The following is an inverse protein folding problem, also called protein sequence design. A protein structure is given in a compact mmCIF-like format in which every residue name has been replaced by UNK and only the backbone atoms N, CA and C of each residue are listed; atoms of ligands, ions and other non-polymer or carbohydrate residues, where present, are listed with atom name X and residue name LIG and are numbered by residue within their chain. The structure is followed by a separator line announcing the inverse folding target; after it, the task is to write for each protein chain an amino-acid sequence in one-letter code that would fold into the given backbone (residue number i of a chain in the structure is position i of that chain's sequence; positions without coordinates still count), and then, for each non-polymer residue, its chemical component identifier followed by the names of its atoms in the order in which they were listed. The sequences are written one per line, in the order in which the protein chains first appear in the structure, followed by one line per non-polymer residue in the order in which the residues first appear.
data_IF_141032817065
#
_entry.id   IF_141032817065
#
_cell.length_a   1.000
_cell.length_b   1.000
_cell.length_c   1.000
_cell.angle_alpha   90.00
_cell.angle_beta   90.00
_cell.angle_gamma   90.00
#
_symmetry.space_group_name_H-M   'P 1'
#
loop_
_entity.id
_entity.type
_entity.pdbx_description
1 polymer ?
#
# COMPACT_ATOMS: atom_id res chain seq x y z
N UNK A 1 5.56 11.32 39.20
CA UNK A 1 6.54 11.56 38.29
C UNK A 1 6.82 10.19 37.68
N UNK A 2 6.43 10.43 35.88
CA UNK A 2 6.15 10.00 35.12
C UNK A 2 8.07 9.95 34.45
N UNK A 3 8.61 9.19 34.68
CA UNK A 3 10.12 8.75 34.00
C UNK A 3 9.81 8.78 32.59
N UNK A 4 10.16 9.82 31.98
CA UNK A 4 10.39 9.43 30.28
C UNK A 4 11.01 8.66 29.93
N UNK A 5 10.09 7.67 28.85
CA UNK A 5 10.19 7.14 28.29
C UNK A 5 10.75 7.67 27.38
N UNK A 6 12.48 7.31 27.19
CA UNK A 6 13.30 7.15 25.66
C UNK A 6 12.89 6.96 24.58
N UNK A 7 12.72 8.02 23.66
CA UNK A 7 12.08 7.79 22.60
C UNK A 7 12.82 7.65 22.03
N UNK A 8 12.78 5.95 21.59
CA UNK A 8 13.94 4.97 20.22
C UNK A 8 13.37 5.94 19.00
N UNK A 9 14.29 6.69 18.72
CA UNK A 9 14.41 7.30 17.78
C UNK A 9 14.88 6.36 16.61
N UNK A 10 13.84 6.47 15.04
CA UNK A 10 14.45 5.52 14.24
C UNK A 10 15.80 5.78 13.94
N UNK A 11 16.59 5.16 14.22
CA UNK A 11 18.04 5.44 13.87
C UNK A 11 18.49 5.47 12.22
N UNK A 12 19.11 6.30 12.08
CA UNK A 12 19.71 6.10 10.60
C UNK A 12 20.03 4.62 9.95
N UNK A 13 20.30 3.95 10.72
CA UNK A 13 20.76 2.45 10.44
C UNK A 13 18.94 1.82 9.82
N UNK A 14 18.22 1.75 10.56
CA UNK A 14 16.74 1.40 10.21
C UNK A 14 15.97 2.04 8.93
N UNK A 15 16.54 3.18 8.21
CA UNK A 15 16.11 4.10 7.09
C UNK A 15 16.90 3.26 6.48
N UNK A 16 17.94 3.21 6.21
CA UNK A 16 19.34 2.17 5.70
C UNK A 16 18.27 0.46 5.36
N UNK A 17 17.86 0.08 6.25
CA UNK A 17 17.49 -1.27 6.42
C UNK A 17 16.73 -1.26 5.64
N UNK A 18 15.37 -0.45 5.69
CA UNK A 18 14.17 0.03 4.76
C UNK A 18 14.90 0.04 3.54
N UNK A 19 15.54 1.03 3.21
CA UNK A 19 16.01 0.95 1.61
C UNK A 19 16.75 -0.08 1.04
N UNK A 20 17.59 -0.91 1.98
CA UNK A 20 18.18 -2.20 1.79
C UNK A 20 17.10 -3.42 1.36
N UNK A 21 16.01 -3.24 2.47
CA UNK A 21 14.71 -4.13 1.96
C UNK A 21 13.92 -3.94 0.65
N UNK A 22 13.64 -2.52 0.78
CA UNK A 22 13.11 -1.83 -0.70
C UNK A 22 14.06 -2.50 -1.70
N UNK A 23 15.32 -1.95 -2.02
CA UNK A 23 16.17 -2.31 -2.84
C UNK A 23 16.21 -3.93 -3.15
N UNK A 24 16.01 -4.76 -1.98
CA UNK A 24 16.16 -6.31 -2.15
C UNK A 24 15.48 -6.99 -2.38
N UNK A 25 13.80 -6.55 -1.75
CA UNK A 25 12.26 -6.86 -2.81
C UNK A 25 11.94 -6.09 -3.82
N UNK A 26 12.40 -4.80 -4.33
CA UNK A 26 12.49 -4.05 -5.69
C UNK A 26 13.24 -5.01 -6.84
N UNK A 27 14.56 -5.43 -6.62
CA UNK A 27 15.00 -6.15 -7.38
C UNK A 27 14.62 -7.32 -8.06
N UNK A 28 12.98 -7.96 -6.65
CA UNK A 28 12.52 -9.03 -6.99
C UNK A 28 11.31 -9.03 -8.14
N UNK A 29 10.78 -7.66 -7.72
CA UNK A 29 9.58 -6.75 -8.30
C UNK A 29 10.16 -6.13 -9.51
N UNK A 30 10.78 -6.10 -10.47
CA UNK A 30 11.17 -5.02 -11.72
C UNK A 30 9.98 -4.09 -12.11
N UNK A 31 10.27 -3.02 -11.43
CA UNK A 31 9.45 -1.97 -11.77
C UNK A 31 9.16 -1.27 -12.89
N UNK A 32 8.59 -0.72 -13.62
CA UNK A 32 8.84 0.01 -14.71
C UNK A 32 9.56 1.04 -14.46
N UNK A 33 10.36 1.43 -15.61
CA UNK A 33 11.48 2.04 -16.78
C UNK A 33 12.05 3.06 -15.29
N UNK A 34 13.51 3.32 -15.38
CA UNK A 34 13.92 3.89 -14.20
C UNK A 34 13.54 5.45 -13.46
N UNK A 35 12.57 5.73 -14.47
CA UNK A 35 11.93 7.26 -13.70
C UNK A 35 10.91 7.05 -12.81
N UNK A 36 10.24 5.90 -12.99
CA UNK A 36 8.86 5.08 -11.96
C UNK A 36 9.86 4.95 -10.61
N UNK A 37 10.64 4.05 -10.56
CA UNK A 37 11.41 3.76 -9.84
C UNK A 37 12.45 5.28 -8.83
N UNK A 38 12.52 6.08 -9.54
CA UNK A 38 13.23 7.35 -9.41
C UNK A 38 12.08 8.25 -8.07
N UNK A 39 11.12 8.21 -9.24
CA UNK A 39 9.46 9.11 -8.45
C UNK A 39 9.48 8.68 -7.49
N UNK A 40 9.71 6.97 -7.31
CA UNK A 40 8.96 6.84 -5.65
C UNK A 40 10.59 6.75 -4.76
N UNK A 41 11.57 6.88 -5.01
CA UNK A 41 12.47 6.99 -4.42
C UNK A 41 12.59 8.61 -3.88
N UNK A 42 12.12 9.59 -4.65
CA UNK A 42 12.28 11.11 -4.60
C UNK A 42 10.68 11.41 -3.82
N UNK A 43 9.59 10.41 -4.17
CA UNK A 43 8.27 10.84 -2.89
C UNK A 43 8.49 10.43 -1.78
N UNK A 44 9.40 9.23 -1.54
CA UNK A 44 9.80 8.61 -0.24
C UNK A 44 10.49 9.77 0.40
N UNK A 45 11.58 10.10 0.12
CA UNK A 45 12.80 11.22 0.21
C UNK A 45 11.86 12.30 0.66
N UNK A 46 10.78 13.00 -0.26
CA UNK A 46 10.08 13.88 0.05
C UNK A 46 9.60 13.40 1.59
N UNK A 47 8.52 12.40 1.84
CA UNK A 47 7.81 12.38 2.74
C UNK A 47 8.33 12.30 4.07
N UNK A 48 9.57 11.53 3.93
CA UNK A 48 9.77 11.00 5.44
C UNK A 48 10.83 11.14 5.86
N UNK A 49 11.52 12.38 4.92
CA UNK A 49 13.10 13.38 5.63
C UNK A 49 12.78 14.69 5.19
N UNK A 50 11.63 15.30 4.10
CA UNK A 50 11.93 16.47 3.78
C UNK A 50 10.28 17.39 4.81
N UNK A 51 9.52 16.48 4.84
CA UNK A 51 8.43 16.59 5.48
C UNK A 51 8.04 15.85 6.73
N UNK A 52 9.21 15.12 6.76
CA UNK A 52 9.53 14.78 8.48
C UNK A 52 8.43 13.69 8.98
N UNK A 53 7.52 12.94 7.58
CA UNK A 53 6.55 12.01 8.15
C UNK A 53 7.18 11.33 9.22
N UNK A 54 6.53 10.96 10.47
CA UNK A 54 7.08 9.53 11.24
C UNK A 54 6.52 8.18 11.07
N UNK A 55 6.89 7.21 10.29
CA UNK A 55 6.47 6.05 9.73
C UNK A 55 6.45 5.52 11.42
N UNK A 56 7.00 5.78 12.49
CA UNK A 56 6.15 5.29 13.93
C UNK A 56 5.25 5.73 13.94
N UNK A 57 4.92 7.10 13.83
CA UNK A 57 3.95 7.66 14.66
C UNK A 57 2.12 7.36 13.23
N UNK A 58 2.53 6.77 12.06
CA UNK A 58 1.78 5.95 11.29
C UNK A 58 1.53 4.64 12.15
N UNK A 59 2.71 3.85 12.20
CA UNK A 59 2.24 2.65 13.06
C UNK A 59 1.38 2.60 14.43
N UNK A 60 1.47 3.98 14.88
CA UNK A 60 0.84 3.64 15.93
C UNK A 60 -0.38 4.21 15.55
N UNK A 61 -0.68 5.08 14.95
CA UNK A 61 -2.06 5.44 14.74
C UNK A 61 -2.94 4.45 14.01
N UNK A 62 -2.40 3.51 13.03
CA UNK A 62 -2.42 2.41 12.38
C UNK A 62 -3.35 1.57 13.61
N UNK A 63 -2.40 1.25 14.95
CA UNK A 63 -2.52 0.33 15.65
C UNK A 63 -3.80 0.92 17.01
N UNK A 64 -3.62 2.10 16.93
CA UNK A 64 -4.79 2.72 17.70
C UNK A 64 -6.19 2.12 17.67
N UNK A 65 -6.04 2.52 16.08
CA UNK A 65 -7.30 2.65 15.50
C UNK A 65 -8.27 1.62 15.08
N UNK A 66 -7.24 0.91 14.57
CA UNK A 66 -6.93 -0.69 13.76
C UNK A 66 -7.58 -0.41 12.27
N UNK A 67 -7.00 1.14 11.42
CA UNK A 67 -7.88 1.81 10.53
C UNK A 67 -6.80 2.34 9.59
N UNK A 68 -6.90 2.55 8.34
CA UNK A 68 -5.89 3.12 7.67
C UNK A 68 -6.47 4.31 6.82
N UNK A 69 -7.63 4.40 7.36
CA UNK A 69 -7.88 5.74 6.39
C UNK A 69 -7.09 6.74 6.62
N UNK A 70 -6.79 7.67 7.93
CA UNK A 70 -6.13 8.47 8.26
C UNK A 70 -4.76 8.46 7.69
N UNK A 71 -3.77 7.82 7.80
CA UNK A 71 -2.95 7.60 6.91
C UNK A 71 -2.87 7.66 5.27
N UNK A 72 -4.01 6.91 5.04
CA UNK A 72 -4.02 7.31 3.56
C UNK A 72 -4.38 8.41 3.26
N UNK A 73 -5.36 9.51 3.66
CA UNK A 73 -5.48 10.86 3.51
C UNK A 73 -4.63 11.51 4.08
N UNK A 74 -3.68 11.35 4.70
CA UNK A 74 -2.34 12.14 5.07
C UNK A 74 -1.96 12.13 3.28
N UNK A 75 -1.39 10.68 2.90
CA UNK A 75 -0.79 10.78 1.65
C UNK A 75 -1.31 11.71 0.88
N UNK A 76 -2.66 11.05 0.16
CA UNK A 76 -3.54 11.81 -0.76
C UNK A 76 -3.68 13.16 -0.80
N UNK A 77 -3.58 14.06 0.63
CA UNK A 77 -3.69 15.05 0.13
C UNK A 77 -2.33 15.80 0.29
N UNK A 78 -1.09 14.89 -0.54
CA UNK A 78 0.02 15.56 -0.92
C UNK A 78 -0.07 16.26 -2.06
N UNK A 79 0.19 17.60 -2.11
CA UNK A 79 0.60 17.76 -4.15
C UNK A 79 1.43 16.63 -4.92
N UNK A 80 0.63 15.92 -5.88
CA UNK A 80 1.40 15.11 -6.42
C UNK A 80 1.62 13.85 -6.26
N UNK A 81 0.60 13.33 -5.55
CA UNK A 81 0.45 11.55 -4.88
C UNK A 81 -0.93 11.40 -5.43
N UNK A 82 -1.58 12.03 -4.64
CA UNK A 82 -2.92 11.56 -5.53
C UNK A 82 -3.42 10.01 -4.81
N UNK A 83 -4.95 9.59 -4.84
CA UNK A 83 -5.39 8.50 -4.43
C UNK A 83 -4.56 7.16 -5.13
N UNK A 84 -4.03 7.14 -5.91
CA UNK A 84 -3.50 5.70 -6.33
C UNK A 84 -1.98 5.35 -5.58
N UNK A 85 -1.36 6.58 -5.59
CA UNK A 85 -0.22 6.22 -5.13
C UNK A 85 -0.15 6.70 -3.55
N UNK A 86 -1.43 7.01 -2.93
CA UNK A 86 -1.26 7.48 -1.19
C UNK A 86 -2.05 5.78 -1.28
N UNK A 87 -2.76 5.07 -1.78
CA UNK A 87 -2.73 3.46 -1.52
C UNK A 87 -1.42 3.14 -2.03
N UNK A 88 -0.14 2.81 -2.86
CA UNK A 88 0.49 2.23 -2.71
C UNK A 88 1.60 2.30 -1.41
N UNK A 89 1.50 3.41 -0.66
CA UNK A 89 2.46 4.18 -0.01
C UNK A 89 1.68 3.25 1.15
N UNK A 90 0.37 3.26 2.00
CA UNK A 90 -0.04 2.58 2.71
C UNK A 90 0.09 0.88 2.79
N UNK A 91 -0.46 0.31 1.49
CA UNK A 91 -0.25 -1.17 1.31
C UNK A 91 1.51 -1.50 1.22
N UNK A 92 2.75 -0.33 1.32
CA UNK A 92 4.34 -0.72 1.32
C UNK A 92 4.18 -0.80 3.12
N UNK A 93 3.54 0.52 3.74
CA UNK A 93 4.09 0.88 4.88
C UNK A 93 3.02 -0.67 5.95
N UNK A 94 2.36 -1.32 5.43
CA UNK A 94 1.64 -2.20 5.95
C UNK A 94 2.64 -3.82 5.52
N UNK A 95 3.37 -3.84 4.94
CA UNK A 95 4.46 -4.80 4.23
C UNK A 95 5.68 -4.83 5.24
N UNK A 96 6.22 -3.20 5.75
CA UNK A 96 7.29 -2.63 6.23
C UNK A 96 6.57 -3.22 7.61
N UNK A 97 5.32 -2.88 8.24
CA UNK A 97 4.97 -3.39 9.78
C UNK A 97 4.47 -4.91 9.85
N UNK A 98 4.52 -5.49 8.96
CA UNK A 98 4.38 -7.50 8.95
C UNK A 98 5.57 -7.53 8.95
N UNK A 99 6.39 -7.54 7.99
CA UNK A 99 8.08 -7.64 8.56
C UNK A 99 8.70 -7.35 9.62
N UNK A 100 8.70 -6.04 10.24
CA UNK A 100 9.00 -5.17 11.31
C UNK A 100 8.34 -6.21 12.78
N UNK A 101 7.52 -7.23 12.68
CA UNK A 101 6.15 -7.03 13.23
C UNK A 101 4.98 -6.25 14.66
N UNK A 102 5.41 -5.26 13.99
CA UNK A 102 4.38 -4.46 14.46
C UNK A 102 2.99 -4.26 14.10
N UNK A 103 2.88 -5.19 13.08
CA UNK A 103 1.64 -5.33 12.20
C UNK A 103 1.65 -7.01 12.40
N UNK A 104 0.33 -7.36 12.97
CA UNK A 104 0.01 -8.99 12.63
C UNK A 104 -0.45 -9.38 11.38
N UNK A 105 -0.13 -10.26 10.29
CA UNK A 105 -0.11 -9.97 9.13
C UNK A 105 -1.97 -11.00 9.09
N UNK A 106 -2.04 -11.39 10.03
CA UNK A 106 -3.44 -12.55 10.61
C UNK A 106 -4.70 -10.99 10.60
N UNK A 107 -3.82 -10.02 10.82
CA UNK A 107 -5.55 -8.81 11.27
C UNK A 107 -5.27 -8.18 10.17
N UNK A 108 -4.81 -7.72 9.28
CA UNK A 108 -4.81 -7.06 8.49
C UNK A 108 -5.73 -6.49 7.29
N UNK A 109 -6.61 -7.58 6.90
CA UNK A 109 -8.14 -8.10 6.33
C UNK A 109 -8.84 -6.95 7.16
N UNK A 110 -8.74 -7.38 8.62
CA UNK A 110 -9.89 -6.77 9.75
C UNK A 110 -9.73 -5.50 9.94
N UNK A 111 -8.84 -4.47 9.64
CA UNK A 111 -8.10 -3.04 9.27
C UNK A 111 -9.52 -2.05 8.62
N UNK A 112 -10.43 -1.14 9.27
CA UNK A 112 -11.16 -0.58 8.72
C UNK A 112 -10.27 -0.10 7.39
N UNK A 113 -11.55 0.73 7.03
CA UNK A 113 -10.98 1.44 5.58
C UNK A 113 -9.51 0.34 4.88
N UNK A 114 -9.68 -1.19 4.99
CA UNK A 114 -8.54 -1.70 4.30
C UNK A 114 -8.70 -1.53 2.69
N UNK A 115 -9.67 -1.13 2.11
CA UNK A 115 -9.66 -0.66 0.71
C UNK A 115 -8.55 0.22 0.10
N UNK A 116 -8.66 1.30 1.61
CA UNK A 116 -7.41 2.18 1.09
C UNK A 116 -6.10 1.63 0.98
N UNK A 117 -5.69 0.37 1.27
CA UNK A 117 -4.64 -0.28 0.39
C UNK A 117 -4.32 -0.83 -0.96
N UNK A 118 -5.41 -0.46 -1.69
CA UNK A 118 -6.10 -0.89 -2.72
C UNK A 118 -6.13 -0.25 -3.93
N UNK A 119 -4.94 0.35 -4.87
CA UNK A 119 -4.95 1.15 -5.62
C UNK A 119 -5.62 1.56 -6.39
N UNK A 120 -6.86 2.52 -6.93
CA UNK A 120 -7.27 3.06 -8.18
C UNK A 120 -6.53 2.88 -9.21
N UNK A 121 -6.41 1.68 -9.79
CA UNK A 121 -5.78 1.73 -11.09
C UNK A 121 -6.48 0.89 -12.04
N UNK A 122 -6.22 0.80 -13.47
CA UNK A 122 -6.81 0.15 -14.54
C UNK A 122 -6.53 -1.02 -14.78
N UNK A 123 -4.85 -1.09 -14.24
CA UNK A 123 -4.09 -2.70 -14.79
C UNK A 123 -4.85 -3.35 -13.97
N UNK A 124 -5.09 -3.11 -12.26
CA UNK A 124 -5.63 -3.98 -10.72
C UNK A 124 -6.63 -4.15 -11.46
N UNK A 125 -7.77 -3.19 -11.87
CA UNK A 125 -9.26 -3.18 -12.62
C UNK A 125 -9.25 -4.38 -13.46
N UNK A 126 -8.47 -4.28 -14.52
CA UNK A 126 -8.95 -5.27 -15.87
C UNK A 126 -8.58 -7.00 -14.76
N UNK A 127 -7.05 -7.22 -14.10
CA UNK A 127 -7.23 -8.17 -13.95
C UNK A 127 -8.34 -8.73 -12.85
N UNK A 128 -9.04 -7.76 -12.05
CA UNK A 128 -10.29 -8.14 -11.26
C UNK A 128 -11.53 -8.64 -11.78
N UNK A 129 -11.52 -8.09 -13.09
CA UNK A 129 -12.66 -8.22 -14.31
C UNK A 129 -12.19 -9.56 -14.78
N UNK A 130 -10.74 -10.02 -14.84
CA UNK A 130 -10.80 -11.46 -15.70
C UNK A 130 -10.46 -12.16 -14.78
N UNK A 131 -10.67 -12.07 -13.35
CA UNK A 131 -10.80 -12.97 -12.37
C UNK A 131 -12.61 -12.67 -12.01
N UNK A 132 -13.40 -12.45 -12.47
CA UNK A 132 -14.48 -12.42 -12.07
C UNK A 132 -14.97 -11.65 -10.58
N UNK A 133 -13.91 -11.29 -10.29
CA UNK A 133 -13.85 -10.70 -8.67
C UNK A 133 -15.26 -9.32 -9.30
N UNK A 134 -15.61 -8.62 -10.23
CA UNK A 134 -16.59 -7.93 -10.57
C UNK A 134 -17.38 -8.10 -11.77
N UNK A 135 -18.35 -7.68 -12.18
CA UNK A 135 -19.25 -7.64 -13.64
C UNK A 135 -19.19 -6.72 -14.51
N UNK A 136 -18.57 -5.62 -13.82
CA UNK A 136 -19.02 -4.33 -14.85
C UNK A 136 -17.86 -4.59 -16.55
N UNK A 137 -18.53 -4.01 -17.16
CA UNK A 137 -18.31 -4.06 -18.67
C UNK A 137 -16.92 -2.82 -18.85
N UNK A 138 -16.98 -1.82 -18.27
CA UNK A 138 -16.53 -0.73 -18.65
C UNK A 138 -16.15 -0.37 -17.38
N UNK A 139 -14.26 0.43 -17.55
CA UNK A 139 -13.55 0.82 -16.64
C UNK A 139 -14.10 1.76 -16.48
N UNK A 140 -14.18 2.32 -14.87
CA UNK A 140 -14.94 3.27 -14.30
C UNK A 140 -14.19 4.99 -14.64
N UNK A 141 -14.96 5.93 -15.51
CA UNK A 141 -13.95 6.76 -15.94
C UNK A 141 -13.85 8.03 -14.49
N UNK A 142 -14.31 8.22 -13.53
CA UNK A 142 -14.39 9.32 -12.58
C UNK A 142 -13.96 8.62 -11.63
N UNK A 143 -13.22 9.23 -10.76
CA UNK A 143 -12.50 9.00 -9.73
C UNK A 143 -13.52 8.23 -8.24
N UNK A 144 -14.69 9.07 -7.81
CA UNK A 144 -15.99 8.47 -7.27
C UNK A 144 -16.03 6.72 -7.79
N UNK A 145 -16.77 6.56 -8.81
CA UNK A 145 -16.83 5.18 -9.30
C UNK A 145 -15.68 4.54 -9.17
N UNK A 146 -14.67 4.60 -9.07
CA UNK A 146 -13.39 3.91 -9.47
C UNK A 146 -13.26 3.49 -7.75
N UNK A 147 -13.43 4.65 -7.04
CA UNK A 147 -13.36 4.25 -5.22
C UNK A 147 -14.23 3.09 -4.53
N UNK A 148 -15.55 3.44 -5.05
CA UNK A 148 -16.69 2.62 -5.28
C UNK A 148 -16.65 0.96 -5.46
N UNK A 149 -15.73 1.08 -6.65
CA UNK A 149 -15.16 -0.17 -7.07
C UNK A 149 -14.47 -1.25 -6.20
N UNK A 150 -13.14 0.07 -6.55
CA UNK A 150 -12.42 -1.09 -5.18
C UNK A 150 -12.25 -1.43 -3.87
N UNK A 151 -13.70 -0.57 -3.31
CA UNK A 151 -14.66 -0.86 -2.39
C UNK A 151 -14.99 -2.25 -2.01
N UNK A 152 -15.87 -2.65 -3.50
CA UNK A 152 -16.41 -3.71 -3.74
C UNK A 152 -15.52 -4.83 -3.87
N UNK A 153 -14.56 -4.12 -4.70
CA UNK A 153 -13.68 -5.83 -5.03
C UNK A 153 -12.88 -5.93 -4.19
N UNK A 154 -12.42 -5.23 -2.70
CA UNK A 154 -12.15 -5.36 -1.62
C UNK A 154 -12.49 -6.78 -0.44
N UNK A 155 -14.28 -5.93 -0.38
CA UNK A 155 -15.25 -6.85 0.60
C UNK A 155 -14.87 -7.94 -0.47
N UNK A 156 -15.47 -8.57 -1.21
CA UNK A 156 -15.09 -9.18 -2.36
C UNK A 156 -14.03 -10.60 -1.71
N UNK A 157 -12.72 -9.79 -1.89
CA UNK A 157 -11.40 -10.38 -1.50
C UNK A 157 -11.68 -10.75 -0.05
N UNK A 158 -12.19 -10.00 0.97
CA UNK A 158 -12.17 -10.62 2.06
C UNK A 158 -13.09 -11.44 2.42
N UNK A 159 -14.29 -11.89 1.99
CA UNK A 159 -14.91 -12.85 1.50
C UNK A 159 -14.32 -14.02 1.21
N UNK A 160 -13.52 -14.04 0.16
CA UNK A 160 -12.82 -14.80 -0.32
C UNK A 160 -11.49 -15.47 0.43
N UNK A 161 -11.33 -14.47 1.81
CA UNK A 161 -10.31 -15.06 2.74
C UNK A 161 -9.41 -14.41 1.99
N UNK A 162 -8.80 -13.81 1.02
CA UNK A 162 -7.75 -13.14 0.63
C UNK A 162 -7.10 -12.19 1.01
N UNK A 163 -6.18 -11.80 1.17
CA UNK A 163 -5.55 -10.75 1.65
C UNK A 163 -5.27 -9.94 0.90
N UNK A 164 -5.93 -8.61 1.20
CA UNK A 164 -5.98 -7.42 0.27
C UNK A 164 -4.42 -6.48 -0.15
N UNK A 165 -3.55 -6.42 0.67
CA UNK A 165 -2.67 -5.91 0.34
C UNK A 165 -1.56 -6.86 0.11
N UNK A 166 -1.79 -8.11 -0.21
CA UNK A 166 -0.84 -9.21 -0.60
C UNK A 166 -1.46 -9.71 -2.09
N UNK A 167 -2.95 -9.39 -2.33
CA UNK A 167 -3.45 -9.75 -4.13
C UNK A 167 -2.78 -8.58 -4.46
N UNK A 168 -3.06 -7.24 -4.23
CA UNK A 168 -2.84 -5.73 -5.27
C UNK A 168 -1.44 -6.27 -5.15
N UNK A 169 -0.21 -6.62 -4.46
CA UNK A 169 1.13 -7.27 -4.80
C UNK A 169 1.23 -7.73 -5.61
N UNK A 170 0.68 -9.19 -5.38
CA UNK A 170 0.46 -10.29 -6.60
C UNK A 170 -0.15 -9.46 -7.85
N UNK A 171 -0.96 -8.96 -8.08
CA UNK A 171 -1.92 -8.38 -9.18
C UNK A 171 -0.77 -7.63 -10.02
N UNK A 172 0.14 -6.86 -9.66
CA UNK A 172 1.45 -5.87 -10.46
C UNK A 172 2.51 -7.30 -10.57
N UNK A 173 2.84 -8.52 -9.75
CA UNK A 173 3.55 -9.16 -10.45
C UNK A 173 3.25 -10.43 -11.42
N UNK A 174 2.15 -10.51 -11.63
CA UNK A 174 1.27 -11.31 -12.71
C UNK A 174 1.47 -10.34 -14.09
N UNK A 175 1.27 -9.44 -13.88
CA UNK A 175 1.27 -8.22 -15.34
C UNK A 175 2.77 -8.22 -15.99
N UNK A 176 3.89 -8.49 -14.80
CA UNK A 176 5.38 -8.22 -15.10
C UNK A 176 5.83 -9.74 -16.26
N UNK A 177 5.75 -10.94 -14.99
CA UNK A 177 6.01 -11.65 -15.74
C UNK A 177 4.79 -12.89 -17.30
N UNK A 178 4.51 -11.59 -17.70
CA UNK A 178 3.15 -12.11 -18.49
C UNK A 178 2.76 -13.59 -18.58
N UNK A 179 2.56 -13.84 -17.54
CA UNK A 179 1.70 -15.06 -17.30
C UNK A 179 0.34 -15.51 -17.67
N UNK A 180 0.46 -16.21 -18.75
CA UNK A 180 -0.83 -16.37 -19.47
C UNK A 180 -1.57 -17.18 -18.37
N UNK A 181 -2.28 -16.79 -17.58
CA UNK A 181 -2.71 -17.61 -16.42
C UNK A 181 -3.46 -18.37 -17.33
N UNK A 182 -3.91 -19.27 -17.91
CA UNK A 182 -4.94 -20.46 -17.99
C UNK A 182 -5.39 -20.90 -16.77
N UNK A 183 -6.92 -20.15 -16.43
CA UNK A 183 -7.46 -20.78 -15.65
C UNK A 183 -8.45 -22.04 -16.28
#
# INVERSE_FOLDING_TARGET
MNKGKTINMLKLEDLKELMGLLEKYYNIYKLPNSNDIRHIIELHGKLFIKDKISIRDIFQEINDNKSLYKPYRRFDLIYGIGPKIASFIVRDIIFMGIKSGMINENEVNQFDSIWTAFPIDTHVFKLTKKLKLHNEEKIPSNDEEKEERMMEITYRLIDLKISVPFFNAGAWYIDFENINIFI
#
